data_IF_884951614205
#
_entry.id   IF_884951614205
#
_cell.length_a   1.000
_cell.length_b   1.000
_cell.length_c   1.000
_cell.angle_alpha   90.00
_cell.angle_beta   90.00
_cell.angle_gamma   90.00
#
_symmetry.space_group_name_H-M   'P 1'
#
loop_
_entity.id
_entity.type
_entity.pdbx_description
1 polymer ?
#
# COMPACT_ATOMS: atom_id res chain seq x y z
N UNK A 1 -4.70 6.96 19.77
CA UNK A 1 -4.79 7.55 18.42
C UNK A 1 -4.54 6.17 17.24
N UNK A 2 -4.10 5.51 17.40
CA UNK A 2 -3.76 3.86 17.04
C UNK A 2 -5.01 2.99 16.72
N UNK A 3 -5.65 2.77 17.90
CA UNK A 3 -7.27 1.89 17.86
C UNK A 3 -8.31 2.80 17.05
N UNK A 4 -8.41 4.00 16.83
CA UNK A 4 -9.24 4.37 15.82
C UNK A 4 -9.23 4.00 14.61
N UNK A 5 -7.48 4.18 14.00
CA UNK A 5 -6.91 3.64 12.49
C UNK A 5 -7.71 2.17 12.44
N UNK A 6 -7.05 1.52 13.72
CA UNK A 6 -7.30 -0.09 13.20
C UNK A 6 -8.86 -0.04 13.13
N UNK A 7 -9.99 0.82 14.43
CA UNK A 7 -11.19 -0.07 13.91
C UNK A 7 -11.89 0.60 12.98
N UNK A 8 -11.26 1.97 12.37
CA UNK A 8 -11.96 2.35 11.13
C UNK A 8 -11.91 1.78 10.32
N UNK A 9 -10.08 0.86 9.80
CA UNK A 9 -9.92 -0.59 9.25
C UNK A 9 -10.96 -1.31 8.72
N UNK A 10 -11.52 -1.37 10.01
CA UNK A 10 -11.91 -2.91 10.30
C UNK A 10 -13.79 -3.08 9.94
N UNK A 11 -14.20 -1.72 10.52
CA UNK A 11 -15.71 -1.25 10.42
C UNK A 11 -16.08 -2.16 9.05
N UNK A 12 -15.78 -1.35 7.74
CA UNK A 12 -16.40 -1.65 6.32
C UNK A 12 -16.38 -3.45 6.20
N UNK A 13 -15.76 -4.02 6.83
CA UNK A 13 -15.65 -5.76 6.47
C UNK A 13 -16.61 -6.21 7.06
N UNK A 14 -16.55 -5.32 8.54
CA UNK A 14 -17.82 -6.34 9.69
C UNK A 14 -18.64 -5.91 9.19
N UNK A 15 -19.22 -4.96 8.83
CA UNK A 15 -20.63 -4.45 8.28
C UNK A 15 -21.36 -5.46 6.93
N UNK A 16 -20.02 -5.36 5.61
CA UNK A 16 -19.90 -6.37 5.14
C UNK A 16 -20.48 -7.70 5.74
N UNK A 17 -19.74 -8.03 6.33
CA UNK A 17 -20.14 -10.01 6.76
C UNK A 17 -21.32 -9.79 7.63
N UNK A 18 -21.71 -8.32 8.17
CA UNK A 18 -22.74 -8.89 8.98
C UNK A 18 -24.42 -8.45 8.30
N UNK A 19 -24.36 -7.78 7.09
CA UNK A 19 -24.88 -7.76 6.11
C UNK A 19 -25.06 -9.18 5.03
N UNK A 20 -23.83 -9.56 4.86
CA UNK A 20 -24.15 -10.91 4.83
C UNK A 20 -24.74 -12.09 5.02
N UNK A 21 -24.28 -12.33 6.53
CA UNK A 21 -24.67 -13.18 7.45
C UNK A 21 -26.34 -12.95 7.45
N UNK A 22 -27.63 -11.24 7.50
CA UNK A 22 -28.76 -11.35 7.44
C UNK A 22 -29.30 -11.68 6.17
N UNK A 23 -28.05 -11.66 5.23
CA UNK A 23 -28.78 -12.16 3.95
C UNK A 23 -29.05 -13.64 3.65
N UNK A 24 -27.91 -14.01 3.88
CA UNK A 24 -28.10 -15.72 4.57
C UNK A 24 -29.05 -16.27 5.42
N UNK A 25 -29.09 -15.22 6.43
CA UNK A 25 -30.35 -15.93 7.19
C UNK A 25 -31.55 -15.44 6.63
N UNK A 26 -31.85 -14.86 5.99
CA UNK A 26 -33.15 -14.18 4.79
C UNK A 26 -33.47 -15.50 3.94
N UNK A 27 -32.29 -16.27 2.91
CA UNK A 27 -32.17 -17.09 2.24
C UNK A 27 -32.37 -18.47 3.27
N UNK A 28 -32.21 -18.71 4.04
CA UNK A 28 -32.43 -19.73 5.44
C UNK A 28 -33.36 -19.72 5.52
N UNK A 29 -34.06 -18.75 6.06
CA UNK A 29 -35.40 -19.01 6.19
C UNK A 29 -36.84 -18.99 5.23
N UNK A 30 -36.20 -18.93 3.98
CA UNK A 30 -36.65 -18.84 2.47
C UNK A 30 -38.27 -18.44 2.71
N UNK A 31 -38.79 -18.43 1.55
CA UNK A 31 -39.39 -17.42 1.17
C UNK A 31 -41.18 -17.04 1.69
N UNK A 32 -41.09 -18.70 2.42
CA UNK A 32 -42.67 -18.55 2.88
C UNK A 32 -43.02 -17.38 4.39
N UNK A 33 -42.10 -17.20 4.87
CA UNK A 33 -42.11 -16.13 5.85
C UNK A 33 -41.58 -14.80 5.50
N UNK A 34 -42.80 -13.88 5.98
CA UNK A 34 -42.43 -12.65 6.29
C UNK A 34 -41.60 -11.47 6.11
N UNK A 35 -40.88 -12.26 7.32
CA UNK A 35 -39.42 -12.12 7.90
C UNK A 35 -38.18 -12.07 7.28
N UNK A 36 -38.38 -12.71 5.91
CA UNK A 36 -37.74 -13.35 4.74
C UNK A 36 -36.98 -12.26 4.07
N UNK A 37 -38.36 -11.64 3.88
CA UNK A 37 -37.72 -10.29 3.23
C UNK A 37 -37.19 -9.27 3.60
N UNK A 38 -37.53 -8.73 4.96
CA UNK A 38 -36.88 -7.90 5.79
C UNK A 38 -35.17 -8.28 6.36
N UNK A 39 -35.25 -9.54 6.51
CA UNK A 39 -33.98 -9.84 5.93
C UNK A 39 -32.77 -9.82 4.70
N UNK A 40 -33.90 -10.14 3.73
CA UNK A 40 -32.65 -9.50 2.55
C UNK A 40 -32.40 -8.37 2.01
N UNK A 41 -33.42 -7.50 3.04
CA UNK A 41 -33.84 -5.96 2.76
C UNK A 41 -32.59 -5.27 3.30
N UNK A 42 -32.40 -5.88 4.41
CA UNK A 42 -31.95 -5.19 5.45
C UNK A 42 -30.51 -5.84 5.38
N UNK A 43 -30.08 -6.84 4.95
CA UNK A 43 -29.10 -7.53 4.55
C UNK A 43 -28.40 -6.56 3.37
N UNK A 44 -29.11 -6.79 1.95
CA UNK A 44 -28.58 -6.13 0.99
C UNK A 44 -28.16 -4.44 1.45
N UNK A 45 -29.10 -3.91 1.99
CA UNK A 45 -28.79 -2.69 2.33
C UNK A 45 -27.09 -2.38 3.40
N UNK A 46 -27.03 -3.43 4.41
CA UNK A 46 -26.02 -3.63 5.13
C UNK A 46 -24.09 -4.03 4.46
N UNK A 47 -24.35 -4.79 3.60
CA UNK A 47 -23.72 -4.93 2.41
C UNK A 47 -23.26 -3.59 1.34
N UNK A 48 -24.50 -3.12 1.08
CA UNK A 48 -24.69 -2.14 0.25
C UNK A 48 -23.75 -0.86 0.74
N UNK A 49 -24.05 -0.20 1.95
CA UNK A 49 -23.27 0.76 2.93
C UNK A 49 -21.57 0.31 3.27
N UNK A 50 -21.18 -1.21 3.51
CA UNK A 50 -19.89 -1.27 3.50
C UNK A 50 -19.26 -1.48 2.34
N UNK A 51 -19.69 -2.08 1.37
CA UNK A 51 -19.37 -1.70 -0.16
C UNK A 51 -18.85 -0.18 -0.63
N UNK A 52 -19.85 0.32 0.04
CA UNK A 52 -19.95 1.97 -0.59
C UNK A 52 -18.99 2.63 0.45
N UNK A 53 -18.56 2.39 1.57
CA UNK A 53 -17.59 2.94 1.85
C UNK A 53 -16.41 2.44 1.95
N UNK A 54 -16.08 1.19 1.44
CA UNK A 54 -15.03 0.43 0.78
C UNK A 54 -14.40 1.37 -0.23
N UNK A 55 -15.54 1.79 -1.28
CA UNK A 55 -15.36 2.30 -2.45
C UNK A 55 -14.83 3.58 -1.91
N UNK A 56 -15.42 4.64 -1.30
CA UNK A 56 -14.84 6.17 -1.04
C UNK A 56 -13.78 5.96 -0.50
N UNK A 57 -12.92 5.10 0.50
CA UNK A 57 -11.94 4.77 0.85
C UNK A 57 -10.69 4.81 -0.09
N UNK A 58 -11.59 3.74 -1.43
CA UNK A 58 -10.62 3.54 -2.39
C UNK A 58 -10.32 4.80 -3.33
N UNK A 59 -11.17 5.72 -3.35
CA UNK A 59 -11.18 6.67 -4.10
C UNK A 59 -10.63 7.99 -3.21
N UNK A 60 -10.70 8.09 -1.82
CA UNK A 60 -9.82 8.81 -1.30
C UNK A 60 -8.52 8.59 -1.11
N UNK A 61 -8.23 7.83 -1.35
CA UNK A 61 -6.53 7.26 -0.95
C UNK A 61 -6.16 8.25 -1.96
N UNK A 62 -5.15 9.21 -2.00
CA UNK A 62 -4.11 9.85 -2.70
C UNK A 62 -3.74 8.68 -3.41
N UNK A 63 -3.51 8.42 -4.67
CA UNK A 63 -2.42 7.81 -5.18
C UNK A 63 -1.09 8.57 -4.54
N UNK A 64 -0.60 7.54 -3.91
CA UNK A 64 0.89 8.31 -3.15
C UNK A 64 1.36 8.16 -4.98
N UNK A 65 1.73 8.95 -5.16
CA UNK A 65 2.64 9.43 -5.97
C UNK A 65 4.02 9.15 -5.22
N UNK A 66 4.48 8.40 -5.26
CA UNK A 66 5.98 7.91 -4.81
C UNK A 66 6.21 8.12 -5.89
N UNK A 67 6.77 9.20 -6.55
CA UNK A 67 8.04 9.90 -6.78
C UNK A 67 9.14 9.58 -5.60
N UNK A 68 9.49 7.89 -5.76
CA UNK A 68 10.41 7.93 -4.84
C UNK A 68 11.74 9.07 -5.67
N UNK A 69 12.30 9.70 -4.80
CA UNK A 69 12.84 10.73 -5.23
C UNK A 69 14.27 9.85 -5.47
N UNK A 70 14.66 9.67 -6.88
CA UNK A 70 16.00 9.06 -6.54
C UNK A 70 16.83 9.80 -6.09
N UNK A 71 17.31 9.37 -5.42
CA UNK A 71 18.49 9.54 -4.34
C UNK A 71 19.23 10.07 -5.31
N UNK A 72 19.94 10.87 -5.03
CA UNK A 72 21.12 12.00 -5.73
C UNK A 72 22.19 10.88 -6.14
N UNK A 73 22.02 10.16 -5.71
CA UNK A 73 23.32 8.79 -5.97
C UNK A 73 22.41 7.21 -6.44
N UNK A 74 21.63 7.89 -7.02
CA UNK A 74 20.89 6.48 -7.70
C UNK A 74 21.25 5.99 -8.77
N UNK A 75 22.36 5.19 -9.15
CA UNK A 75 23.54 4.49 -9.70
C UNK A 75 22.13 3.98 -10.86
N UNK A 76 22.22 4.92 -12.27
CA UNK A 76 21.18 4.39 -13.32
C UNK A 76 21.25 3.18 -13.64
N UNK A 77 21.03 1.79 -13.65
CA UNK A 77 21.47 0.56 -14.45
C UNK A 77 21.32 0.14 -15.68
N UNK A 78 21.46 1.39 -16.08
CA UNK A 78 21.85 1.92 -17.51
C UNK A 78 23.04 2.66 -17.89
N UNK A 79 24.00 2.56 -17.27
CA UNK A 79 25.58 3.45 -17.79
C UNK A 79 26.45 2.32 -17.69
N UNK A 80 26.28 1.15 -18.60
CA UNK A 80 27.25 0.17 -19.24
C UNK A 80 28.04 0.96 -19.62
N UNK A 81 29.22 0.89 -19.70
CA UNK A 81 30.58 1.58 -20.68
C UNK A 81 31.01 3.24 -20.36
N UNK A 82 32.31 2.55 -18.88
CA UNK A 82 33.26 2.67 -19.65
C UNK A 82 34.53 3.10 -18.49
N UNK A 83 35.42 2.06 -18.83
CA UNK A 83 36.56 2.45 -18.18
C UNK A 83 37.21 2.65 -16.67
N UNK A 84 37.93 2.31 -15.93
CA UNK A 84 38.61 2.85 -15.06
C UNK A 84 39.29 3.41 -14.96
N UNK A 85 39.87 4.84 -15.29
CA UNK A 85 40.69 5.61 -15.46
C UNK A 85 41.26 5.77 -13.63
N UNK A 86 42.62 4.87 -13.70
CA UNK A 86 43.51 5.51 -12.40
C UNK A 86 43.70 6.42 -12.17
N UNK A 87 43.31 6.86 -10.54
CA UNK A 87 43.91 7.83 -9.97
C UNK A 87 45.25 7.49 -9.60
N UNK A 88 45.89 9.30 -10.11
CA UNK A 88 47.30 9.74 -9.99
C UNK A 88 47.52 9.84 -8.79
N UNK A 89 48.06 9.12 -7.94
CA UNK A 89 48.40 9.54 -6.56
C UNK A 89 49.68 10.14 -6.88
N UNK A 90 49.58 11.87 -6.86
CA UNK A 90 50.68 12.88 -6.99
C UNK A 90 51.56 13.01 -5.03
N UNK A 91 52.18 11.84 -4.26
CA UNK A 91 52.57 11.93 -3.72
C UNK A 91 53.51 10.55 -3.35
N UNK A 92 54.71 10.74 -4.23
CA UNK A 92 55.81 9.70 -3.77
C UNK A 92 57.02 10.53 -4.13
N UNK A 93 57.50 12.16 -4.45
CA UNK A 93 58.76 12.71 -4.75
C UNK A 93 59.51 12.54 -3.46
N UNK A 94 59.64 11.80 -2.59
CA UNK A 94 60.20 11.45 -1.30
C UNK A 94 61.34 10.56 -1.63
N UNK A 95 61.55 9.93 -2.86
CA UNK A 95 62.65 9.04 -2.69
C UNK A 95 63.90 9.51 -3.74
N UNK A 96 63.79 10.52 -4.13
CA UNK A 96 64.79 11.20 -4.85
C UNK A 96 65.96 12.54 -4.95
N UNK A 97 66.00 12.69 -3.32
CA UNK A 97 66.85 13.26 -2.62
C UNK A 97 68.28 12.48 -1.75
N UNK A 98 68.42 11.39 -1.83
CA UNK A 98 69.03 10.61 -1.33
C UNK A 98 70.05 10.14 -2.31
N UNK A 99 70.35 10.66 -3.50
CA UNK A 99 71.63 10.23 -4.13
C UNK A 99 72.54 11.95 -4.54
N UNK A 100 72.60 12.90 -4.10
CA UNK A 100 73.29 13.50 -3.76
C UNK A 100 74.02 14.54 -2.47
N UNK A 101 74.75 13.54 -1.93
CA UNK A 101 75.95 13.94 -0.90
C UNK A 101 76.44 12.91 -1.22
#
# INVERSE_FOLDING_TARGET
MKLFSIVFERIPLVWFLLGLLFFATGLYVGFDNRFSFVYLTVGAGCCAYGVAIMLFRFMEQPKQKTATRLSPNFISLGSTESLPVAPKTDEDQTAAQSAAE
#
